data_IF_873397287601
#
_entry.id   IF_873397287601
#
_cell.length_a   1.000
_cell.length_b   1.000
_cell.length_c   1.000
_cell.angle_alpha   90.00
_cell.angle_beta   90.00
_cell.angle_gamma   90.00
#
_symmetry.space_group_name_H-M   'P 1'
#
loop_
_entity.id
_entity.type
_entity.pdbx_description
1 polymer ?
#
# COMPACT_ATOMS: atom_id res chain seq x y z
N UNK A 1 -7.39 15.65 -24.70
CA UNK A 1 -6.89 14.49 -23.21
C UNK A 1 -6.34 13.15 -24.20
N UNK A 2 -4.77 13.18 -24.20
CA UNK A 2 -4.06 12.10 -24.19
C UNK A 2 -4.68 10.74 -24.21
N UNK A 3 -4.46 9.52 -25.07
CA UNK A 3 -5.21 8.39 -24.83
C UNK A 3 -4.32 8.25 -22.98
N UNK A 4 -3.08 8.00 -23.23
CA UNK A 4 -2.53 7.66 -21.72
C UNK A 4 -3.15 8.47 -20.05
N UNK A 5 -3.53 9.26 -20.47
CA UNK A 5 -4.61 10.24 -19.12
C UNK A 5 -5.62 9.50 -19.31
N UNK A 6 -6.39 8.96 -20.56
CA UNK A 6 -8.01 8.45 -20.35
C UNK A 6 -7.54 7.46 -19.61
N UNK A 7 -6.59 6.61 -19.81
CA UNK A 7 -6.20 5.36 -18.99
C UNK A 7 -5.96 5.39 -17.46
N UNK A 8 -4.68 6.19 -17.33
CA UNK A 8 -4.62 7.05 -16.10
C UNK A 8 -5.80 7.52 -15.32
N UNK A 9 -6.39 8.13 -16.03
CA UNK A 9 -7.64 8.86 -14.73
C UNK A 9 -8.78 7.87 -14.65
N UNK A 10 -8.86 6.70 -15.34
CA UNK A 10 -9.76 5.39 -15.30
C UNK A 10 -9.11 3.88 -14.56
N UNK A 11 -7.71 4.34 -13.91
CA UNK A 11 -7.49 3.52 -13.11
C UNK A 11 -7.31 4.02 -12.21
N UNK A 12 -6.94 5.28 -11.75
CA UNK A 12 -7.30 6.05 -10.78
C UNK A 12 -8.68 6.22 -10.22
N UNK A 13 -9.48 6.21 -10.99
CA UNK A 13 -10.66 6.56 -10.33
C UNK A 13 -11.37 4.96 -9.59
N UNK A 14 -10.97 3.94 -10.27
CA UNK A 14 -11.27 2.63 -9.45
C UNK A 14 -10.63 2.47 -8.81
N UNK A 15 -9.64 2.97 -8.37
CA UNK A 15 -8.19 2.76 -7.45
C UNK A 15 -8.76 3.28 -5.88
N UNK A 16 -9.66 4.77 -6.12
CA UNK A 16 -10.05 5.57 -5.53
C UNK A 16 -11.19 4.54 -4.95
N UNK A 17 -12.07 4.26 -5.47
CA UNK A 17 -13.54 3.96 -5.05
C UNK A 17 -13.20 2.25 -4.56
N UNK A 18 -11.96 1.49 -4.59
CA UNK A 18 -11.48 0.45 -3.93
C UNK A 18 -11.27 0.92 -2.50
N UNK A 19 -10.36 1.56 -2.92
CA UNK A 19 -9.48 2.14 -1.08
C UNK A 19 -10.86 2.77 0.07
N UNK A 20 -11.82 3.55 -0.75
CA UNK A 20 -12.88 3.83 -0.14
C UNK A 20 -13.54 3.10 0.25
N UNK A 21 -14.15 1.62 -0.34
CA UNK A 21 -14.60 0.58 0.04
C UNK A 21 -14.04 -0.10 1.02
N UNK A 22 -12.95 -0.29 1.40
CA UNK A 22 -12.14 -0.81 2.13
C UNK A 22 -11.70 -0.22 3.72
N UNK A 23 -11.78 1.31 3.63
CA UNK A 23 -12.09 2.13 4.57
C UNK A 23 -13.42 2.15 5.17
N UNK A 24 -14.42 1.54 4.23
CA UNK A 24 -16.18 1.43 4.96
C UNK A 24 -15.87 -0.33 5.35
N UNK A 25 -15.26 -1.11 4.73
CA UNK A 25 -14.94 -2.45 5.35
C UNK A 25 -14.52 -1.93 7.06
N UNK A 26 -13.37 -1.34 7.12
CA UNK A 26 -12.65 -1.17 8.22
C UNK A 26 -13.45 -0.27 9.62
N UNK A 27 -14.26 0.03 9.44
CA UNK A 27 -15.10 1.55 10.16
C UNK A 27 -15.61 0.81 11.74
N UNK A 28 -16.20 -0.42 11.42
CA UNK A 28 -16.71 -1.11 12.12
C UNK A 28 -18.38 -0.62 12.64
N UNK A 29 -18.45 -0.17 11.17
CA UNK A 29 -19.84 -0.17 10.75
C UNK A 29 -20.25 -0.94 9.86
N UNK A 30 -19.44 -1.30 8.77
CA UNK A 30 -19.86 -1.72 7.88
C UNK A 30 -20.63 -3.32 7.48
N UNK A 31 -21.55 -3.88 6.44
CA UNK A 31 -22.17 -5.19 6.61
C UNK A 31 -21.34 -5.73 5.23
N UNK A 32 -20.17 -7.13 5.33
CA UNK A 32 -19.59 -7.93 4.40
C UNK A 32 -20.37 -8.55 3.73
N UNK A 33 -20.61 -8.38 2.28
CA UNK A 33 -21.23 -8.88 1.51
C UNK A 33 -22.87 -8.78 1.98
N UNK A 34 -23.37 -7.86 2.47
CA UNK A 34 -25.02 -7.23 3.03
C UNK A 34 -25.22 -8.37 4.18
N UNK A 35 -24.38 -9.50 4.37
CA UNK A 35 -25.16 -10.00 5.78
C UNK A 35 -24.30 -10.24 6.74
N UNK A 36 -23.11 -10.07 6.82
CA UNK A 36 -21.77 -10.26 8.15
C UNK A 36 -21.45 -8.56 8.96
N UNK A 37 -22.21 -8.54 9.53
CA UNK A 37 -21.57 -7.26 10.11
C UNK A 37 -20.45 -7.35 10.54
N UNK A 38 -19.48 -6.45 9.97
CA UNK A 38 -18.12 -6.27 10.62
C UNK A 38 -17.90 -4.44 11.85
N UNK A 39 -18.02 -5.54 13.05
CA UNK A 39 -17.87 -4.40 14.16
C UNK A 39 -16.47 -4.01 14.73
N UNK A 40 -16.26 -2.83 15.33
CA UNK A 40 -15.16 -2.15 15.42
C UNK A 40 -14.38 -3.96 16.75
N UNK A 41 -14.88 -4.31 17.42
CA UNK A 41 -14.57 -5.52 18.49
C UNK A 41 -14.43 -6.66 17.62
N UNK A 42 -14.98 -6.93 16.56
CA UNK A 42 -14.31 -7.97 15.93
C UNK A 42 -13.43 -8.01 14.61
N UNK A 43 -13.15 -6.48 14.56
CA UNK A 43 -11.68 -5.98 13.47
C UNK A 43 -10.73 -6.09 14.42
N UNK A 44 -11.02 -5.66 15.65
CA UNK A 44 -9.64 -5.76 16.96
C UNK A 44 -9.30 -7.14 16.84
N UNK A 45 -10.37 -7.88 17.38
CA UNK A 45 -9.50 -8.99 17.62
C UNK A 45 -9.28 -9.80 16.70
N UNK A 46 -10.02 -9.69 15.27
CA UNK A 46 -9.84 -10.62 14.00
C UNK A 46 -7.89 -10.17 13.93
N UNK A 47 -7.57 -8.82 14.02
CA UNK A 47 -6.44 -8.27 13.57
C UNK A 47 -5.44 -8.05 14.86
N UNK A 48 -5.69 -8.80 16.48
CA UNK A 48 -4.68 -8.98 17.42
C UNK A 48 -3.55 -10.28 17.11
N UNK A 49 -3.02 -10.13 16.46
CA UNK A 49 -2.13 -11.40 16.31
C UNK A 49 -0.74 -10.84 15.34
N UNK A 50 0.14 -11.38 15.70
CA UNK A 50 1.57 -10.76 15.45
C UNK A 50 2.27 -10.74 13.75
N UNK A 51 1.17 -11.36 12.81
CA UNK A 51 0.87 -11.16 11.47
C UNK A 51 0.38 -9.40 11.43
N UNK A 52 -0.75 -9.17 12.01
CA UNK A 52 -1.62 -8.26 11.89
C UNK A 52 -0.56 -6.78 12.46
N UNK A 53 0.09 -7.26 13.30
CA UNK A 53 1.34 -5.96 13.87
C UNK A 53 1.92 -6.03 13.24
N UNK A 54 2.74 -6.91 12.71
CA UNK A 54 3.84 -6.33 11.91
C UNK A 54 3.14 -5.83 10.46
N UNK A 55 2.02 -6.41 9.65
CA UNK A 55 1.79 -5.46 8.87
C UNK A 55 1.70 -4.05 9.18
N UNK A 56 0.81 -3.95 9.82
CA UNK A 56 0.26 -2.62 11.01
C UNK A 56 1.54 -1.49 10.96
N UNK A 57 2.71 -1.94 10.92
CA UNK A 57 4.19 -0.96 11.05
C UNK A 57 4.52 -1.19 9.62
N UNK A 58 4.40 -1.54 8.80
CA UNK A 58 4.49 -1.74 7.39
C UNK A 58 3.99 -0.71 6.90
N UNK A 59 2.49 -0.84 7.12
CA UNK A 59 0.86 0.42 6.86
C UNK A 59 1.57 1.48 7.20
N UNK A 60 2.19 1.70 8.20
CA UNK A 60 2.62 2.97 8.86
C UNK A 60 3.56 3.70 8.16
N UNK A 61 4.49 2.91 8.04
CA UNK A 61 5.63 3.42 7.21
C UNK A 61 5.30 3.83 5.80
N UNK A 62 4.61 3.43 5.01
CA UNK A 62 4.28 3.34 3.64
C UNK A 62 3.29 4.47 4.08
N UNK A 63 2.22 4.91 4.75
CA UNK A 63 1.53 5.79 4.94
C UNK A 63 2.05 7.31 5.00
N UNK A 64 3.01 7.24 6.06
CA UNK A 64 3.84 8.21 6.15
C UNK A 64 4.51 8.99 5.04
N UNK A 65 5.58 7.96 4.41
CA UNK A 65 6.43 8.24 3.38
C UNK A 65 5.66 8.83 2.23
N UNK A 66 4.16 8.25 1.82
CA UNK A 66 3.65 8.79 1.06
C UNK A 66 3.12 10.13 1.23
N UNK A 67 2.36 10.31 2.19
CA UNK A 67 2.21 11.47 2.87
C UNK A 67 2.84 12.47 2.79
N UNK A 68 4.79 12.17 3.18
CA UNK A 68 5.36 13.48 3.01
C UNK A 68 5.89 13.74 1.68
N UNK A 69 5.47 12.64 0.89
CA UNK A 69 5.75 12.88 -1.12
C UNK A 69 5.01 13.70 -1.07
N UNK A 70 3.49 13.73 -0.69
CA UNK A 70 2.26 14.61 -1.11
C UNK A 70 3.26 16.26 -1.56
N UNK A 71 3.94 16.80 -1.22
CA UNK A 71 4.49 18.15 -0.83
C UNK A 71 4.87 18.31 -2.38
N UNK A 72 5.56 17.50 -2.92
CA UNK A 72 6.42 17.42 -4.38
C UNK A 72 5.79 17.98 -5.42
N UNK A 73 5.81 18.85 -5.66
CA UNK A 73 4.99 19.76 -6.67
C UNK A 73 4.86 19.34 -7.89
N UNK A 74 6.46 19.05 -8.62
CA UNK A 74 6.25 18.47 -9.95
C UNK A 74 5.48 17.39 -10.57
N UNK A 75 4.80 16.78 -10.79
CA UNK A 75 3.92 15.68 -11.36
C UNK A 75 5.15 14.33 -11.19
N UNK A 76 5.78 14.99 -12.31
CA UNK A 76 7.09 13.98 -13.28
C UNK A 76 8.13 13.39 -11.75
N UNK A 77 8.41 14.29 -10.81
CA UNK A 77 9.16 14.18 -9.73
C UNK A 77 8.51 13.39 -8.45
N UNK A 78 7.29 13.68 -8.98
CA UNK A 78 6.33 13.34 -7.37
C UNK A 78 6.21 11.46 -7.80
N UNK A 79 5.80 11.08 -9.59
CA UNK A 79 5.80 9.71 -9.66
C UNK A 79 6.79 8.93 -10.28
N UNK A 80 8.12 9.83 -10.05
CA UNK A 80 9.92 8.98 -9.71
C UNK A 80 9.49 8.70 -7.96
N UNK A 81 9.68 9.57 -7.09
CA UNK A 81 9.99 9.64 -5.99
C UNK A 81 8.54 8.55 -4.97
N UNK A 82 7.46 8.50 -5.96
CA UNK A 82 6.72 7.24 -5.56
C UNK A 82 7.51 5.85 -5.68
N UNK A 83 8.24 5.65 -7.18
CA UNK A 83 8.29 4.41 -7.33
C UNK A 83 9.83 4.19 -6.76
N UNK A 84 10.50 5.18 -6.22
CA UNK A 84 11.68 5.21 -5.60
C UNK A 84 11.24 4.52 -4.08
N UNK A 85 10.38 5.26 -3.16
CA UNK A 85 9.89 4.82 -1.83
C UNK A 85 9.23 3.25 -2.21
N UNK A 86 8.72 2.31 -3.14
CA UNK A 86 8.14 1.60 -3.64
C UNK A 86 9.38 0.69 -3.08
N UNK A 87 10.38 0.59 -3.96
CA UNK A 87 11.46 -0.08 -3.83
C UNK A 87 11.90 -0.24 -2.63
N UNK A 88 12.27 0.99 -1.77
CA UNK A 88 12.70 1.40 -0.85
C UNK A 88 11.82 0.53 0.48
N UNK A 89 10.55 0.27 0.06
CA UNK A 89 9.54 -0.62 0.74
C UNK A 89 9.07 -1.87 0.65
N UNK A 90 9.49 -2.45 -0.80
CA UNK A 90 9.61 -3.82 -0.85
C UNK A 90 10.81 -4.71 -0.24
N UNK A 91 12.14 -3.24 -0.07
CA UNK A 91 13.23 -4.01 0.51
C UNK A 91 13.34 -3.93 1.99
N UNK A 92 13.09 -2.97 2.56
CA UNK A 92 12.28 -3.59 4.27
C UNK A 92 11.55 -4.11 4.51
N UNK A 93 10.38 -4.49 3.45
CA UNK A 93 9.53 -5.42 3.86
C UNK A 93 10.39 -6.85 3.60
N UNK A 94 11.13 -7.09 2.43
CA UNK A 94 12.08 -8.28 2.48
C UNK A 94 12.91 -8.68 3.14
N UNK A 95 13.89 -7.53 3.75
CA UNK A 95 14.76 -7.63 4.66
C UNK A 95 14.38 -8.36 5.91
N UNK A 96 13.49 -7.77 6.63
CA UNK A 96 12.60 -7.99 7.88
C UNK A 96 12.20 -9.67 7.45
N UNK A 97 11.61 -10.10 6.77
CA UNK A 97 11.44 -11.55 6.00
C UNK A 97 12.99 -12.47 5.77
N UNK A 98 13.53 -11.88 5.47
CA UNK A 98 14.94 -12.63 5.64
C UNK A 98 15.20 -12.97 7.21
N UNK A 99 14.90 -11.83 7.84
CA UNK A 99 15.89 -11.76 9.20
C UNK A 99 15.13 -12.70 9.84
N UNK A 100 13.52 -13.22 9.79
CA UNK A 100 12.61 -14.09 10.45
C UNK A 100 13.14 -15.40 9.74
N UNK A 101 13.46 -15.87 8.60
CA UNK A 101 13.03 -16.59 8.07
C UNK A 101 14.84 -17.48 8.20
N UNK A 102 15.80 -17.33 8.66
CA UNK A 102 17.50 -17.61 9.10
C UNK A 102 17.38 -19.12 9.98
N UNK A 103 16.50 -19.72 8.99
CA UNK A 103 16.72 -20.73 9.33
C UNK A 103 16.30 -21.52 8.32
N UNK A 104 17.21 -21.01 6.52
CA UNK A 104 17.44 -22.19 5.82
C UNK A 104 17.51 -21.38 4.70
N UNK A 105 18.54 -21.04 4.13
CA UNK A 105 19.14 -21.18 2.95
C UNK A 105 18.49 -20.84 1.45
N UNK A 106 18.65 -19.64 0.89
CA UNK A 106 19.34 -19.23 -0.11
C UNK A 106 19.35 -17.76 -0.56
N UNK A 107 20.01 -17.85 -1.28
CA UNK A 107 20.15 -16.22 -1.96
C UNK A 107 19.76 -16.45 -2.90
N UNK A 108 18.66 -16.08 -3.32
CA UNK A 108 17.56 -15.90 -4.63
C UNK A 108 17.97 -14.43 -5.31
N UNK A 109 19.00 -14.49 -6.30
CA UNK A 109 19.55 -13.68 -7.30
C UNK A 109 17.96 -13.13 -7.96
N UNK A 110 17.71 -12.00 -7.38
CA UNK A 110 16.41 -11.25 -8.50
C UNK A 110 16.99 -10.73 -9.59
N UNK A 111 16.88 -11.22 -10.37
CA UNK A 111 17.52 -10.36 -11.65
C UNK A 111 16.22 -9.84 -12.03
N UNK A 112 16.49 -8.55 -12.25
CA UNK A 112 15.66 -7.47 -12.21
C UNK A 112 16.24 -6.45 -13.35
N UNK A 113 16.41 -7.25 -14.93
CA UNK A 113 16.59 -6.96 -16.04
C UNK A 113 15.05 -5.79 -16.32
N UNK A 114 15.61 -4.55 -16.28
CA UNK A 114 14.94 -3.21 -16.75
C UNK A 114 14.21 -1.99 -15.70
N UNK A 115 15.43 -1.87 -14.33
CA UNK A 115 15.43 -0.85 -13.84
C UNK A 115 16.82 0.12 -14.24
N UNK A 116 17.21 0.10 -15.14
CA UNK A 116 18.39 0.40 -15.53
C UNK A 116 18.66 2.33 -15.49
N UNK A 117 17.26 2.67 -15.19
CA UNK A 117 17.20 4.63 -14.57
C UNK A 117 17.03 4.76 -13.18
N UNK A 118 16.70 3.84 -12.18
CA UNK A 118 16.34 4.41 -11.19
C UNK A 118 17.29 3.51 -9.62
N UNK A 119 18.58 4.05 -9.79
CA UNK A 119 19.75 3.48 -8.78
C UNK A 119 18.89 3.88 -7.29
N UNK A 120 18.34 3.63 -6.76
CA UNK A 120 18.18 3.92 -5.27
C UNK A 120 19.49 4.19 -5.01
N UNK A 121 19.30 5.07 -3.92
CA UNK A 121 20.86 5.56 -3.45
C UNK A 121 20.98 4.80 -1.77
N UNK A 122 19.62 3.73 -1.72
CA UNK A 122 19.79 2.74 -0.66
C UNK A 122 20.72 1.70 -0.95
N UNK A 123 20.70 1.10 -2.30
CA UNK A 123 21.47 0.35 -2.97
C UNK A 123 23.32 0.24 -2.45
N UNK A 124 23.63 1.73 -2.70
CA UNK A 124 24.75 2.39 -2.79
C UNK A 124 25.29 2.98 -1.72
N UNK A 125 24.33 3.14 -0.12
CA UNK A 125 24.28 3.78 0.92
C UNK A 125 23.90 3.02 2.01
N UNK A 126 22.87 2.40 1.83
CA UNK A 126 22.02 1.58 3.02
C UNK A 126 21.27 2.76 3.63
N UNK A 127 20.96 3.70 3.23
CA UNK A 127 19.78 5.02 3.76
C UNK A 127 19.14 5.29 2.51
N UNK A 128 17.63 5.03 3.24
CA UNK A 128 16.65 5.01 2.56
C UNK A 128 16.10 6.82 2.61
N UNK A 129 16.23 6.81 0.75
CA UNK A 129 15.74 8.62 0.60
C UNK A 129 14.08 9.04 0.93
N UNK A 130 13.31 8.27 1.16
CA UNK A 130 11.64 8.43 0.76
C UNK A 130 11.24 7.72 1.56
N UNK A 131 11.59 6.59 2.46
CA UNK A 131 10.93 5.71 3.32
C UNK A 131 11.34 6.00 4.97
N UNK A 132 10.46 6.91 5.27
CA UNK A 132 10.31 7.03 7.02
C UNK A 132 9.66 5.94 7.44
N UNK A 133 10.75 4.93 8.90
CA UNK A 133 10.43 4.26 9.88
C UNK A 133 10.66 4.53 11.22
N UNK A 134 10.72 5.53 11.48
CA UNK A 134 10.20 6.24 12.81
C UNK A 134 9.65 5.44 13.92
N UNK A 135 10.38 5.17 15.40
CA UNK A 135 9.71 4.75 16.68
C UNK A 135 8.98 5.22 16.89
N UNK A 136 7.70 4.75 17.34
CA UNK A 136 6.41 4.57 18.22
C UNK A 136 6.41 3.80 19.40
N UNK A 137 6.40 4.90 20.90
CA UNK A 137 6.48 4.21 22.14
C UNK A 137 4.88 3.54 22.40
N UNK A 138 4.27 3.85 21.39
CA UNK A 138 2.52 3.00 21.71
C UNK A 138 2.37 2.17 20.70
N UNK A 139 1.54 1.17 21.42
CA UNK A 139 1.04 0.41 20.13
C UNK A 139 -0.08 0.91 18.82
N UNK A 140 0.28 0.60 17.84
CA UNK A 140 -0.67 0.99 16.69
C UNK A 140 -1.98 -0.19 16.47
N UNK A 141 -2.89 0.61 16.27
CA UNK A 141 -4.61 -0.20 15.83
C UNK A 141 -4.33 -0.13 14.54
N UNK A 142 -4.73 -1.77 14.38
CA UNK A 142 -4.30 -2.22 12.48
C UNK A 142 -5.51 -1.05 11.98
N UNK A 143 -6.78 -0.89 12.73
CA UNK A 143 -8.33 -0.16 11.38
C UNK A 143 -7.62 1.31 11.11
N UNK A 144 -7.27 1.54 12.58
CA UNK A 144 -6.82 3.26 12.25
C UNK A 144 -5.79 3.34 10.95
N UNK A 145 -4.75 2.60 11.18
CA UNK A 145 -3.58 2.76 10.82
C UNK A 145 -3.97 2.28 9.05
N UNK A 146 -4.50 1.01 8.68
CA UNK A 146 -4.97 0.96 7.49
C UNK A 146 -5.71 1.80 6.86
N UNK A 147 -6.96 2.62 7.64
CA UNK A 147 -7.87 3.83 7.21
C UNK A 147 -6.35 4.91 6.87
N UNK A 148 -5.77 5.27 7.66
CA UNK A 148 -5.08 6.61 7.40
C UNK A 148 -4.38 6.02 6.34
N UNK A 149 -3.53 4.95 6.33
CA UNK A 149 -2.85 4.15 4.92
C UNK A 149 -3.55 4.86 3.48
N UNK A 150 -5.06 4.55 3.49
CA UNK A 150 -5.94 4.48 2.24
C UNK A 150 -6.23 6.09 1.84
N UNK A 151 -6.18 7.22 3.12
CA UNK A 151 -6.38 8.56 2.91
C UNK A 151 -5.22 9.16 2.60
N UNK A 152 -4.02 8.54 2.95
CA UNK A 152 -2.77 8.90 1.98
C UNK A 152 -2.60 8.70 0.40
N UNK A 153 -3.13 6.95 0.29
CA UNK A 153 -3.08 6.57 -1.13
C UNK A 153 -4.24 7.37 -1.99
N UNK A 154 -5.16 7.51 -1.46
CA UNK A 154 -6.24 8.18 -2.47
C UNK A 154 -5.57 9.85 -2.53
N UNK A 155 -5.11 10.61 -2.21
CA UNK A 155 -4.56 12.13 -2.13
C UNK A 155 -3.43 11.57 -2.75
N UNK A 156 -2.44 10.19 -2.81
CA UNK A 156 -1.75 10.16 -4.01
C UNK A 156 -2.21 9.99 -5.23
N UNK A 157 -3.30 8.96 -5.53
CA UNK A 157 -3.81 9.09 -6.66
C UNK A 157 -4.78 9.90 -7.11
N UNK A 158 -5.19 11.13 -6.42
CA UNK A 158 -5.62 12.13 -6.88
C UNK A 158 -4.69 12.90 -7.34
N UNK A 159 -3.41 13.10 -6.78
CA UNK A 159 -2.38 14.18 -7.27
C UNK A 159 -1.68 13.33 -8.49
N UNK A 160 -1.60 12.33 -9.11
CA UNK A 160 -1.51 11.71 -10.22
C UNK A 160 -2.09 12.38 -11.11
N UNK A 161 -3.20 12.50 -11.79
CA UNK A 161 -3.74 12.78 -12.09
C UNK A 161 -4.33 14.63 -12.28
N UNK A 162 -4.10 14.93 -11.51
CA UNK A 162 -4.48 16.69 -10.93
C UNK A 162 -2.79 17.62 -12.18
N UNK A 163 -3.22 18.34 -12.93
CA UNK A 163 -3.10 19.30 -13.44
C UNK A 163 -1.93 18.25 -14.42
N UNK A 164 -2.02 17.06 -14.99
CA UNK A 164 -1.07 15.90 -15.49
C UNK A 164 -1.48 15.92 -17.19
N UNK A 165 -2.67 16.49 -17.56
CA UNK A 165 -3.26 15.81 -19.09
C UNK A 165 -1.92 16.66 -20.09
N UNK A 166 -1.31 17.18 -20.36
CA UNK A 166 -0.12 17.80 -20.70
C UNK A 166 1.06 17.01 -20.57
N UNK A 167 1.46 16.53 -19.85
CA UNK A 167 2.40 16.00 -19.41
C UNK A 167 2.22 14.27 -19.02
N UNK A 168 0.87 13.69 -19.25
CA UNK A 168 1.10 12.53 -19.54
C UNK A 168 1.01 12.07 -20.67
N UNK A 169 2.68 11.29 -20.75
CA UNK A 169 2.78 10.59 -21.89
C UNK A 169 3.02 9.08 -21.05
N UNK A 170 2.95 8.32 -22.32
CA UNK A 170 3.10 6.49 -21.63
C UNK A 170 4.53 6.39 -20.79
N UNK A 171 5.26 6.85 -20.75
CA UNK A 171 6.32 6.54 -20.09
C UNK A 171 5.49 7.30 -18.24
N UNK A 172 4.63 8.08 -18.25
CA UNK A 172 4.60 8.18 -16.60
C UNK A 172 3.40 7.68 -16.34
N UNK A 173 2.46 7.00 -17.82
CA UNK A 173 1.61 5.96 -17.28
C UNK A 173 2.13 4.87 -16.72
N UNK A 174 3.09 4.55 -17.28
CA UNK A 174 3.90 3.32 -17.12
C UNK A 174 4.64 3.21 -15.49
N UNK A 175 5.07 4.24 -15.03
CA UNK A 175 5.60 4.04 -13.92
C UNK A 175 4.40 5.08 -12.62
N UNK A 176 3.25 5.04 -13.33
CA UNK A 176 2.06 5.31 -12.42
C UNK A 176 1.52 3.78 -12.41
N UNK A 177 1.66 3.00 -13.20
CA UNK A 177 0.98 1.70 -12.80
C UNK A 177 2.02 0.91 -12.37
N UNK A 178 3.22 0.85 -12.20
CA UNK A 178 4.26 0.49 -11.26
C UNK A 178 4.03 0.53 -9.52
N UNK A 179 3.31 2.29 -9.76
CA UNK A 179 2.87 1.90 -8.28
C UNK A 179 1.82 1.45 -8.12
N UNK A 180 1.14 1.45 -8.75
CA UNK A 180 -0.88 1.11 -8.58
C UNK A 180 -0.42 -0.86 -8.93
N UNK A 181 0.76 -1.31 -9.28
CA UNK A 181 0.95 -2.72 -9.01
C UNK A 181 0.97 -2.84 -7.80
N UNK A 182 1.92 -2.56 -6.87
CA UNK A 182 2.36 -2.73 -5.60
C UNK A 182 0.98 -2.69 -4.56
N UNK A 183 -0.05 -1.40 -4.56
CA UNK A 183 -1.15 -1.24 -4.36
C UNK A 183 -2.27 -2.04 -4.04
N UNK A 184 -1.76 -2.60 -5.57
CA UNK A 184 -3.00 -4.19 -5.84
C UNK A 184 -2.39 -5.23 -4.67
N UNK A 185 -1.30 -5.57 -4.65
CA UNK A 185 -0.95 -6.60 -3.93
C UNK A 185 -1.47 -6.33 -2.38
N UNK A 186 -1.36 -4.94 -1.61
CA UNK A 186 -1.94 -4.61 -0.57
C UNK A 186 -3.30 -4.49 -0.43
N UNK A 187 -4.01 -4.20 -1.70
CA UNK A 187 -5.61 -4.30 -1.55
C UNK A 187 -5.82 -5.86 -1.62
N UNK A 188 -4.95 -6.89 -2.22
CA UNK A 188 -5.33 -8.29 -2.51
C UNK A 188 -5.27 -8.80 -0.97
N UNK A 189 -4.26 -8.37 -0.58
CA UNK A 189 -4.07 -9.10 0.91
C UNK A 189 -5.28 -8.84 2.04
N UNK A 190 -5.37 -7.67 1.75
CA UNK A 190 -6.72 -7.09 2.82
C UNK A 190 -8.23 -7.54 2.41
N UNK A 191 -8.11 -8.09 0.96
CA UNK A 191 -9.72 -8.33 0.83
C UNK A 191 -9.62 -9.92 1.09
N UNK A 192 -8.09 -10.34 1.25
CA UNK A 192 -8.53 -11.99 1.73
C UNK A 192 -8.71 -12.09 2.83
N UNK A 193 -7.95 -11.07 3.55
CA UNK A 193 -8.49 -11.48 5.30
C UNK A 193 -9.66 -10.87 5.95
N UNK A 194 -10.07 -9.75 4.91
CA UNK A 194 -11.73 -9.76 4.90
C UNK A 194 -12.49 -11.23 4.76
N UNK A 195 -12.37 -11.41 3.64
CA UNK A 195 -12.66 -13.32 3.48
C UNK A 195 -12.78 -13.96 4.05
N UNK A 196 -11.33 -14.10 4.65
CA UNK A 196 -11.48 -15.52 5.74
C UNK A 196 -11.87 -14.78 7.34
N UNK A 197 -11.94 -14.14 7.31
CA UNK A 197 -12.55 -13.52 9.17
C UNK A 197 -14.25 -13.63 8.59
N UNK A 198 -15.17 -13.46 7.34
CA UNK A 198 -16.31 -13.46 7.15
C UNK A 198 -16.96 -14.74 7.26
N UNK A 199 -15.88 -15.32 6.27
CA UNK A 199 -15.98 -16.99 6.60
C UNK A 199 -15.89 -17.24 7.90
N UNK A 200 -15.11 -16.67 9.13
CA UNK A 200 -14.82 -17.80 10.04
C UNK A 200 -16.35 -17.17 11.06
N UNK A 201 -16.71 -16.02 10.75
CA UNK A 201 -17.92 -15.40 11.61
C UNK A 201 -19.14 -16.09 11.06
N UNK A 202 -19.72 -16.58 9.85
CA UNK A 202 -20.30 -17.17 9.05
C UNK A 202 -20.64 -19.00 9.60
N UNK A 203 -19.34 -19.25 10.33
CA UNK A 203 -19.30 -20.88 10.98
C UNK A 203 -19.47 -20.56 12.45
N UNK A 204 -19.32 -19.52 12.66
CA UNK A 204 -19.72 -19.12 14.58
C UNK A 204 -21.32 -19.18 14.42
N UNK A 205 -22.07 -18.37 13.41
CA UNK A 205 -23.25 -18.12 13.75
C UNK A 205 -24.32 -19.57 13.40
N UNK A 206 -23.32 -20.32 12.57
CA UNK A 206 -24.24 -21.98 12.34
C UNK A 206 -23.69 -22.78 13.25
N UNK A 207 -23.41 -22.72 14.62
CA UNK A 207 -23.28 -23.70 16.11
C UNK A 207 -24.13 -23.42 16.48
#
# INVERSE_FOLDING_TARGET
MSTPFLILDTLVQNRIKTLAHLQHMHSGTAFYLNSIRLTSDVLAQAYDNAVSAKRCWQYKYLGLSVGALLVVMNPVEFVKALNVLLLEYENETEAKRVLISNNIFRRRQVHSQDLSNVSSTFLETGVYQYLETPDFPFELEYSSVFMSLCDALIAAYNKLIDGTEDVCGQAYLDAARRFDSLIKKIIGIVFKDLELLSLSLLVEEMK
#
